data_IF_683098215898
#
_entry.id   IF_683098215898
#
_cell.length_a   1.000
_cell.length_b   1.000
_cell.length_c   1.000
_cell.angle_alpha   90.00
_cell.angle_beta   90.00
_cell.angle_gamma   90.00
#
_symmetry.space_group_name_H-M   'P 1'
#
loop_
_entity.id
_entity.type
_entity.pdbx_description
1 polymer ?
#
# COMPACT_ATOMS: atom_id res chain seq x y z
N UNK A 1 -13.02 -0.27 12.36
CA UNK A 1 -12.66 -1.65 12.97
C UNK A 1 -13.04 -3.05 11.76
N UNK A 2 -11.89 -3.23 11.23
CA UNK A 2 -11.93 -3.79 10.48
C UNK A 2 -10.86 -5.35 10.78
N UNK A 3 -12.11 -5.81 11.58
CA UNK A 3 -11.58 -6.89 12.03
C UNK A 3 -11.48 -8.52 10.45
N UNK A 4 -10.56 -8.79 10.51
CA UNK A 4 -10.63 -10.22 9.55
C UNK A 4 -11.95 -10.99 9.91
N UNK A 5 -13.06 -11.12 8.94
CA UNK A 5 -14.20 -12.19 9.19
C UNK A 5 -13.41 -13.23 8.14
N UNK A 6 -13.44 -13.99 8.77
CA UNK A 6 -12.33 -15.58 8.25
C UNK A 6 -13.50 -16.02 7.26
N UNK A 7 -12.71 -16.41 6.32
CA UNK A 7 -13.18 -16.71 4.32
C UNK A 7 -13.55 -18.10 4.74
N UNK A 8 -14.71 -18.20 5.54
CA UNK A 8 -15.08 -19.77 5.37
C UNK A 8 -16.71 -19.69 4.51
N UNK A 9 -16.39 -20.45 3.41
CA UNK A 9 -17.51 -20.85 3.36
C UNK A 9 -17.70 -20.58 1.20
N UNK A 10 -16.48 -20.18 0.60
CA UNK A 10 -16.57 -20.23 -0.62
C UNK A 10 -15.13 -21.33 -0.97
N UNK A 11 -16.00 -21.90 -2.40
CA UNK A 11 -14.89 -22.91 -2.65
C UNK A 11 -13.39 -22.38 -3.15
N UNK A 12 -12.56 -22.12 -3.23
CA UNK A 12 -11.17 -22.08 -3.74
C UNK A 12 -11.15 -22.05 -5.51
N UNK A 13 -10.82 -20.91 -5.96
CA UNK A 13 -11.17 -20.69 -7.59
C UNK A 13 -10.40 -21.63 -8.15
N UNK A 14 -11.55 -22.59 -8.66
CA UNK A 14 -10.89 -23.75 -9.61
C UNK A 14 -9.86 -23.23 -10.39
N UNK A 15 -8.87 -24.32 -10.43
CA UNK A 15 -7.53 -24.24 -11.27
C UNK A 15 -8.19 -24.09 -12.43
N UNK A 16 -7.23 -23.53 -13.70
CA UNK A 16 -7.95 -23.07 -14.53
C UNK A 16 -7.10 -24.47 -15.08
N UNK A 17 -7.80 -25.40 -16.39
CA UNK A 17 -7.24 -26.03 -16.78
C UNK A 17 -6.56 -25.59 -18.38
N UNK A 18 -5.00 -25.42 -17.79
CA UNK A 18 -4.35 -25.15 -18.91
C UNK A 18 -3.13 -26.31 -18.35
N UNK A 19 -2.41 -27.15 -19.36
CA UNK A 19 -1.32 -28.10 -19.13
C UNK A 19 -0.10 -27.64 -18.58
N UNK A 20 0.04 -26.57 -17.85
CA UNK A 20 1.20 -25.66 -17.64
C UNK A 20 1.42 -25.36 -16.45
N UNK A 21 1.28 -26.08 -15.25
CA UNK A 21 1.12 -25.35 -13.71
C UNK A 21 2.67 -24.24 -13.86
N UNK A 22 3.37 -23.85 -14.22
CA UNK A 22 4.49 -23.11 -13.87
C UNK A 22 3.70 -21.65 -14.22
N UNK A 23 3.45 -21.86 -15.48
CA UNK A 23 3.07 -20.47 -16.25
C UNK A 23 1.72 -19.41 -15.64
N UNK A 24 1.01 -20.35 -14.62
CA UNK A 24 -0.12 -19.51 -13.66
C UNK A 24 0.53 -18.92 -12.72
N UNK A 25 1.53 -19.48 -12.14
CA UNK A 25 2.65 -18.91 -10.94
C UNK A 25 3.31 -17.70 -11.57
N UNK A 26 3.19 -17.03 -12.70
CA UNK A 26 4.52 -15.83 -12.63
C UNK A 26 3.50 -14.71 -13.10
N UNK A 27 2.11 -14.81 -13.07
CA UNK A 27 1.69 -13.16 -13.33
C UNK A 27 0.56 -12.76 -11.90
N UNK A 28 0.79 -13.00 -10.84
CA UNK A 28 0.86 -12.47 -9.63
C UNK A 28 0.60 -10.55 -9.46
N UNK A 29 0.53 -10.15 -10.04
CA UNK A 29 0.00 -8.54 -10.60
C UNK A 29 -1.40 -8.60 -10.72
N UNK A 30 -2.23 -8.67 -10.21
CA UNK A 30 -3.66 -9.05 -10.23
C UNK A 30 -4.13 -9.37 -9.03
N UNK A 31 -4.28 -7.23 -8.59
CA UNK A 31 -5.02 -6.96 -7.45
C UNK A 31 -6.67 -6.87 -7.85
N UNK A 32 -7.31 -7.91 -7.17
CA UNK A 32 -8.97 -7.92 -7.30
C UNK A 32 -9.48 -7.59 -5.68
N UNK A 33 -10.20 -6.44 -6.08
CA UNK A 33 -10.25 -6.45 -4.40
C UNK A 33 -11.97 -6.30 -4.62
N UNK A 34 -12.50 -7.65 -3.81
CA UNK A 34 -13.50 -7.98 -3.42
C UNK A 34 -14.52 -7.06 -2.49
N UNK A 35 -14.88 -6.26 -2.43
CA UNK A 35 -15.95 -5.69 -1.72
C UNK A 35 -17.75 -5.90 -2.15
N UNK A 36 -17.97 -6.06 -1.53
CA UNK A 36 -19.50 -6.70 -1.42
C UNK A 36 -20.49 -5.35 -1.08
N UNK A 37 -21.24 -4.61 -2.09
CA UNK A 37 -22.67 -4.69 -2.15
C UNK A 37 -23.01 -5.31 -2.61
N UNK A 38 -23.14 -6.54 -2.24
CA UNK A 38 -23.44 -8.13 -3.27
C UNK A 38 -23.36 -8.61 -3.94
N UNK A 39 -21.97 -8.28 -4.87
CA UNK A 39 -21.28 -8.70 -6.31
C UNK A 39 -20.11 -7.82 -6.96
N UNK A 40 -19.67 -6.95 -7.14
CA UNK A 40 -19.04 -6.08 -7.49
C UNK A 40 -17.30 -6.21 -7.46
N UNK A 41 -16.84 -6.95 -8.16
CA UNK A 41 -15.31 -6.93 -8.64
C UNK A 41 -14.65 -5.61 -9.23
N UNK A 42 -13.86 -5.27 -8.75
CA UNK A 42 -12.81 -4.07 -8.50
C UNK A 42 -11.77 -4.68 -9.39
N UNK A 43 -11.22 -4.41 -10.60
CA UNK A 43 -10.45 -4.85 -11.70
C UNK A 43 -8.75 -3.55 -12.21
N UNK A 44 -7.91 -4.13 -11.56
CA UNK A 44 -6.73 -3.48 -11.72
C UNK A 44 -5.39 -4.29 -12.27
N UNK A 45 -4.98 -4.29 -13.88
CA UNK A 45 -3.80 -4.72 -13.84
C UNK A 45 -3.40 -4.68 -15.61
N UNK A 46 -2.62 -4.22 -16.26
CA UNK A 46 -2.51 -4.47 -17.45
C UNK A 46 -2.24 -5.64 -17.96
N UNK A 47 -2.62 -5.95 -19.05
CA UNK A 47 -2.15 -7.07 -19.74
C UNK A 47 -3.08 -7.88 -20.12
N UNK A 48 -2.76 -9.72 -20.68
CA UNK A 48 -3.93 -10.24 -20.67
C UNK A 48 -4.44 -11.33 -19.99
N UNK A 49 -3.58 -11.33 -18.20
CA UNK A 49 -3.87 -11.99 -17.06
C UNK A 49 -5.07 -10.77 -16.77
N UNK A 50 -5.42 -9.67 -16.61
CA UNK A 50 -6.25 -9.01 -16.19
C UNK A 50 -7.95 -9.13 -17.23
N UNK A 51 -7.94 -9.45 -18.62
CA UNK A 51 -8.48 -9.54 -20.09
C UNK A 51 -9.48 -11.22 -19.09
N UNK A 52 -8.27 -12.00 -18.96
CA UNK A 52 -9.19 -13.29 -18.54
C UNK A 52 -9.80 -13.14 -17.61
N UNK A 53 -9.45 -12.72 -16.23
CA UNK A 53 -9.76 -12.10 -15.15
C UNK A 53 -11.38 -11.87 -15.11
N UNK A 54 -11.74 -10.61 -16.05
CA UNK A 54 -12.82 -9.94 -16.76
C UNK A 54 -13.81 -10.58 -17.41
N UNK A 55 -13.32 -11.12 -18.41
CA UNK A 55 -14.07 -12.38 -18.92
C UNK A 55 -14.37 -13.69 -17.97
N UNK A 56 -13.65 -13.91 -17.10
CA UNK A 56 -14.45 -15.08 -16.04
C UNK A 56 -15.26 -14.40 -15.23
N UNK A 57 -14.87 -13.18 -15.00
CA UNK A 57 -16.19 -13.07 -14.02
C UNK A 57 -17.30 -12.61 -14.62
N UNK A 58 -17.25 -11.93 -16.09
CA UNK A 58 -18.96 -11.55 -17.15
C UNK A 58 -19.10 -12.87 -17.14
N UNK A 59 -19.03 -14.07 -17.06
CA UNK A 59 -18.88 -15.89 -17.76
C UNK A 59 -19.94 -16.17 -16.00
N UNK A 60 -19.39 -15.25 -14.98
CA UNK A 60 -19.75 -15.93 -13.58
C UNK A 60 -21.48 -14.12 -13.36
N UNK A 61 -21.46 -13.38 -14.39
CA UNK A 61 -22.73 -13.10 -13.72
C UNK A 61 -22.20 -11.93 -12.90
N UNK A 62 -20.54 -11.29 -12.55
CA UNK A 62 -20.54 -10.35 -11.57
C UNK A 62 -20.75 -9.09 -12.31
N UNK A 63 -20.70 -8.39 -11.31
CA UNK A 63 -20.77 -7.13 -11.90
C UNK A 63 -19.48 -6.41 -11.90
N UNK A 64 -19.06 -5.54 -12.69
CA UNK A 64 -17.64 -5.27 -13.41
C UNK A 64 -17.62 -3.79 -12.71
N UNK A 65 -17.01 -3.31 -12.24
CA UNK A 65 -16.56 -1.99 -11.71
C UNK A 65 -14.97 -1.89 -11.90
N UNK A 66 -14.46 -0.97 -12.91
CA UNK A 66 -13.51 -0.72 -13.34
C UNK A 66 -12.47 0.40 -12.60
N UNK A 67 -11.45 0.20 -11.45
CA UNK A 67 -10.65 2.21 -11.49
C UNK A 67 -9.57 1.66 -12.38
N UNK A 68 -9.48 3.32 -13.21
CA UNK A 68 -8.79 3.58 -14.33
C UNK A 68 -7.59 4.78 -14.54
N UNK A 69 -7.26 4.56 -14.73
CA UNK A 69 -6.43 6.07 -15.40
C UNK A 69 -6.95 6.47 -16.74
N UNK A 70 -6.87 5.65 -17.48
CA UNK A 70 -6.97 5.68 -18.30
C UNK A 70 -8.13 4.58 -19.45
N UNK A 71 -9.28 5.76 -19.66
CA UNK A 71 -10.53 5.58 -20.14
C UNK A 71 -10.69 4.76 -21.29
N UNK A 72 -9.78 4.93 -22.28
CA UNK A 72 -9.63 4.26 -23.69
C UNK A 72 -9.02 2.75 -23.41
N UNK A 73 -9.07 2.58 -22.54
CA UNK A 73 -8.41 1.39 -22.22
C UNK A 73 -9.40 -0.17 -22.46
N UNK A 74 -8.58 -1.26 -22.66
CA UNK A 74 -9.55 -2.47 -22.90
C UNK A 74 -10.35 -2.57 -21.29
N UNK A 75 -9.88 -2.48 -20.44
CA UNK A 75 -10.73 -3.04 -19.26
C UNK A 75 -11.75 -1.80 -18.61
N UNK A 76 -12.00 -0.85 -19.37
CA UNK A 76 -12.69 0.43 -19.15
C UNK A 76 -13.99 0.43 -19.87
N UNK A 77 -13.51 -0.40 -21.54
CA UNK A 77 -14.73 -0.83 -22.55
C UNK A 77 -15.18 -1.67 -22.14
N UNK A 78 -14.85 -2.87 -21.01
CA UNK A 78 -15.04 -4.07 -20.84
C UNK A 78 -16.05 -4.57 -19.69
N UNK A 79 -15.65 -3.22 -18.58
CA UNK A 79 -16.63 -2.99 -17.02
C UNK A 79 -18.02 -2.57 -17.23
N UNK A 80 -18.90 -2.65 -16.63
CA UNK A 80 -20.25 -2.05 -16.72
C UNK A 80 -20.20 -0.47 -15.83
N UNK A 81 -19.53 -0.32 -15.23
CA UNK A 81 -19.12 0.81 -14.45
C UNK A 81 -17.54 1.33 -14.33
N UNK A 82 -17.08 2.65 -14.65
CA UNK A 82 -16.24 3.15 -15.14
C UNK A 82 -15.73 4.35 -13.76
N UNK A 83 -14.05 3.69 -12.81
CA UNK A 83 -14.42 4.95 -11.87
C UNK A 83 -13.19 5.84 -12.88
N UNK A 84 -12.68 6.67 -13.12
CA UNK A 84 -11.68 7.58 -13.64
C UNK A 84 -10.50 7.60 -12.36
N UNK A 85 -9.45 7.30 -12.47
CA UNK A 85 -8.30 8.43 -11.08
C UNK A 85 -7.95 9.98 -11.36
N UNK A 86 -8.41 9.77 -12.67
CA UNK A 86 -8.14 11.60 -12.78
C UNK A 86 -6.54 11.93 -12.80
N UNK A 87 -5.71 11.14 -12.59
CA UNK A 87 -3.76 11.49 -12.12
C UNK A 87 -3.60 11.97 -13.24
N UNK A 88 -4.01 12.29 -14.93
CA UNK A 88 -3.16 12.45 -15.87
C UNK A 88 -2.30 11.31 -16.14
N UNK A 89 -1.71 11.90 -17.71
CA UNK A 89 -0.67 11.23 -18.21
C UNK A 89 0.35 10.28 -17.10
N UNK A 90 1.01 9.32 -17.00
CA UNK A 90 1.79 8.74 -16.82
C UNK A 90 3.09 8.10 -17.07
N UNK A 91 4.20 9.22 -17.09
CA UNK A 91 5.50 8.26 -17.89
C UNK A 91 6.19 7.58 -17.41
N UNK A 92 6.41 7.93 -16.32
CA UNK A 92 7.07 6.82 -15.11
C UNK A 92 7.25 5.32 -15.48
N UNK A 93 7.93 4.46 -15.49
CA UNK A 93 7.68 2.75 -15.01
C UNK A 93 7.26 2.85 -13.79
N UNK A 94 7.58 2.98 -12.97
CA UNK A 94 7.10 2.93 -11.44
C UNK A 94 5.63 3.74 -11.42
N UNK A 95 4.56 3.43 -10.68
CA UNK A 95 3.44 4.14 -10.94
C UNK A 95 3.34 4.90 -9.46
N UNK A 96 3.12 5.93 -9.23
CA UNK A 96 3.15 6.92 -7.98
C UNK A 96 1.73 7.20 -8.39
N UNK A 97 1.74 8.52 -9.12
CA UNK A 97 0.20 9.70 -8.86
C UNK A 97 -0.93 8.13 -9.29
N UNK A 98 -0.95 7.55 -9.71
CA UNK A 98 -1.43 6.75 -10.38
C UNK A 98 -2.17 5.95 -8.94
N UNK A 99 -1.24 5.51 -8.37
CA UNK A 99 -1.36 4.61 -6.82
C UNK A 99 -2.39 5.48 -5.69
N UNK A 100 -1.65 6.37 -5.62
CA UNK A 100 -2.49 7.64 -4.81
C UNK A 100 -3.67 7.83 -5.30
N UNK A 101 -3.98 8.38 -6.49
CA UNK A 101 -5.43 8.49 -6.76
C UNK A 101 -5.85 7.18 -6.47
N UNK A 102 -5.77 6.25 -7.34
CA UNK A 102 -6.42 5.20 -7.15
C UNK A 102 -6.82 4.38 -5.60
N UNK A 103 -6.09 4.65 -4.29
CA UNK A 103 -6.60 5.04 -3.30
C UNK A 103 -7.68 5.97 -2.89
N UNK A 104 -7.87 7.15 -3.28
CA UNK A 104 -8.37 8.13 -3.49
C UNK A 104 -9.83 7.92 -3.76
N UNK A 105 -9.85 6.82 -5.08
CA UNK A 105 -11.38 6.66 -5.48
C UNK A 105 -11.79 5.27 -4.46
N UNK A 106 -10.98 4.72 -4.50
CA UNK A 106 -11.57 3.49 -3.31
C UNK A 106 -11.54 3.66 -2.23
N UNK A 107 -11.04 4.81 -1.68
CA UNK A 107 -11.75 5.76 -0.33
C UNK A 107 -13.27 6.27 -0.92
N UNK A 108 -13.51 6.89 -1.52
CA UNK A 108 -14.93 7.78 -2.62
C UNK A 108 -15.45 5.94 -2.17
N UNK A 109 -15.24 4.96 -2.74
CA UNK A 109 -15.98 4.09 -3.12
C UNK A 109 -16.95 3.53 -1.90
N UNK A 110 -15.90 3.49 -0.93
CA UNK A 110 -15.84 2.85 0.34
C UNK A 110 -16.97 3.61 1.54
N UNK A 111 -16.41 4.96 1.58
CA UNK A 111 -17.27 5.64 1.80
C UNK A 111 -19.09 5.62 1.50
N UNK A 112 -19.23 5.63 0.49
CA UNK A 112 -20.44 5.66 -0.73
C UNK A 112 -21.00 4.20 -0.63
N UNK A 113 -20.41 2.84 -0.50
CA UNK A 113 -20.68 1.86 0.14
C UNK A 113 -21.02 2.14 1.94
N UNK A 114 -20.33 2.66 2.28
CA UNK A 114 -21.00 2.51 3.97
C UNK A 114 -22.25 3.27 4.33
N UNK A 115 -22.09 4.29 3.62
CA UNK A 115 -23.95 5.21 3.49
C UNK A 115 -24.96 4.75 2.71
N UNK A 116 -24.36 3.85 1.56
CA UNK A 116 -25.50 3.10 0.84
C UNK A 116 -26.07 2.15 2.02
N UNK A 117 -25.13 1.32 2.75
CA UNK A 117 -25.46 0.46 3.34
C UNK A 117 -26.09 0.90 5.10
N UNK A 118 -26.21 2.00 5.40
CA UNK A 118 -26.32 2.43 6.68
C UNK A 118 -25.79 2.19 7.74
N UNK A 119 -24.39 1.56 7.92
CA UNK A 119 -23.30 1.80 8.49
C UNK A 119 -22.81 2.73 9.07
N UNK A 120 -22.71 3.73 7.55
CA UNK A 120 -22.04 5.56 8.42
C UNK A 120 -23.31 6.33 8.28
N UNK A 121 -23.22 7.27 9.52
CA UNK A 121 -23.71 8.41 9.58
C UNK A 121 -23.55 9.63 8.31
N UNK A 122 -24.39 10.26 8.25
CA UNK A 122 -24.09 11.53 7.90
C UNK A 122 -22.91 12.63 8.30
N UNK A 123 -23.53 12.27 9.25
CA UNK A 123 -21.68 13.09 9.92
C UNK A 123 -21.09 12.43 10.07
N UNK A 124 -20.21 11.05 9.92
CA UNK A 124 -19.41 10.39 9.37
C UNK A 124 -19.33 10.33 7.97
N UNK A 125 -20.03 10.51 7.51
CA UNK A 125 -19.72 10.53 5.83
C UNK A 125 -19.07 11.98 5.91
N UNK A 126 -19.54 13.29 6.18
CA UNK A 126 -19.08 14.41 6.17
C UNK A 126 -17.41 14.57 6.45
N UNK A 127 -17.31 13.72 8.03
CA UNK A 127 -16.19 14.07 8.33
C UNK A 127 -14.83 13.20 7.71
N UNK A 128 -15.40 11.99 6.94
CA UNK A 128 -14.46 10.81 5.86
C UNK A 128 -14.05 11.77 4.88
N UNK A 129 -15.10 12.38 4.12
CA UNK A 129 -14.97 13.20 2.85
C UNK A 129 -13.98 14.47 3.14
N UNK A 130 -14.16 15.30 4.59
CA UNK A 130 -13.46 16.33 4.84
C UNK A 130 -12.01 15.51 4.80
N UNK A 131 -11.34 14.72 5.60
CA UNK A 131 -10.09 14.17 6.01
C UNK A 131 -9.82 14.40 4.24
N UNK A 132 -10.44 13.55 3.51
CA UNK A 132 -10.28 13.27 1.38
C UNK A 132 -9.93 14.66 1.40
N UNK A 133 -10.66 15.65 1.49
CA UNK A 133 -10.39 16.91 1.41
C UNK A 133 -9.19 17.40 1.53
N UNK A 134 -8.55 17.60 3.12
CA UNK A 134 -7.09 18.07 3.20
C UNK A 134 -6.40 17.06 3.07
N UNK A 135 -6.23 16.07 2.17
CA UNK A 135 -5.15 15.32 2.00
C UNK A 135 -4.29 16.02 1.02
N UNK A 136 -4.47 16.55 -0.08
CA UNK A 136 -3.68 17.21 -0.87
C UNK A 136 -2.63 18.10 0.05
N UNK A 137 -3.15 18.79 1.20
CA UNK A 137 -2.62 19.77 1.59
C UNK A 137 -1.36 19.03 2.64
N UNK A 138 -1.72 17.34 3.21
CA UNK A 138 -0.88 16.81 3.77
C UNK A 138 0.01 15.91 3.05
N UNK A 139 -0.47 16.17 1.97
CA UNK A 139 0.73 15.16 1.22
C UNK A 139 1.80 16.50 0.58
N UNK A 140 1.25 17.89 0.84
CA UNK A 140 2.78 18.94 0.60
C UNK A 140 3.32 18.91 1.30
N UNK A 141 3.28 18.54 2.46
CA UNK A 141 3.87 18.48 3.71
C UNK A 141 4.66 17.36 4.08
N UNK A 142 4.49 16.20 3.48
CA UNK A 142 4.69 15.04 3.55
C UNK A 142 5.99 15.02 2.54
N UNK A 143 5.63 15.82 1.62
CA UNK A 143 7.00 16.16 0.39
C UNK A 143 8.17 17.66 1.15
N UNK A 144 7.53 17.80 1.99
CA UNK A 144 8.91 18.62 2.35
C UNK A 144 10.16 18.11 3.20
N UNK A 145 9.41 16.70 3.75
CA UNK A 145 10.37 15.58 4.30
C UNK A 145 11.57 15.37 3.16
N UNK A 146 11.17 16.08 2.34
CA UNK A 146 12.22 15.36 1.27
C UNK A 146 14.11 15.74 1.16
N UNK A 147 14.53 16.60 2.02
CA UNK A 147 15.69 16.84 2.43
C UNK A 147 16.29 16.07 3.42
N UNK A 148 14.82 15.43 4.32
CA UNK A 148 15.60 14.60 5.01
C UNK A 148 15.90 12.74 4.54
N UNK A 149 15.15 12.11 3.83
CA UNK A 149 15.12 11.08 2.59
C UNK A 149 16.11 11.30 2.03
N UNK A 150 16.36 12.70 1.22
CA UNK A 150 17.92 12.71 0.39
C UNK A 150 19.15 11.95 1.34
N UNK A 151 19.29 12.70 2.58
CA UNK A 151 20.67 12.32 4.09
C UNK A 151 20.93 10.67 3.93
N UNK A 152 20.05 10.18 4.42
CA UNK A 152 19.84 8.70 4.36
C UNK A 152 19.63 8.02 3.81
N UNK A 153 19.15 8.29 2.20
CA UNK A 153 19.09 7.39 1.09
C UNK A 153 20.45 6.94 0.49
N UNK A 154 21.82 7.88 0.80
CA UNK A 154 22.80 7.46 0.39
C UNK A 154 23.20 5.89 1.40
N UNK A 155 22.75 5.84 2.64
CA UNK A 155 22.61 4.47 3.34
C UNK A 155 22.12 3.40 2.80
N UNK A 156 21.35 3.64 2.25
CA UNK A 156 20.34 2.94 1.80
C UNK A 156 20.33 2.37 0.59
N UNK A 157 21.35 3.16 -0.54
CA UNK A 157 22.16 3.02 -1.41
C UNK A 157 22.99 1.60 -1.38
N UNK A 158 24.03 1.73 0.01
CA UNK A 158 24.94 0.95 0.26
C UNK A 158 24.49 -0.24 0.20
N UNK A 159 23.34 -0.78 0.54
CA UNK A 159 23.01 -1.76 0.96
C UNK A 159 22.32 -2.94 -0.15
N UNK A 160 22.48 -4.36 0.01
CA UNK A 160 22.13 -5.52 -0.67
C UNK A 160 20.68 -5.60 -0.46
N UNK A 161 19.82 -5.52 0.51
CA UNK A 161 18.74 -5.88 0.70
C UNK A 161 18.04 -4.87 1.76
N UNK A 162 16.59 -4.05 1.56
CA UNK A 162 16.21 -4.01 2.70
C UNK A 162 14.87 -4.32 3.14
N UNK A 163 14.15 -3.76 4.20
CA UNK A 163 12.97 -4.39 4.63
C UNK A 163 12.07 -3.47 4.71
N UNK A 164 10.74 -3.48 4.51
CA UNK A 164 9.64 -2.20 4.63
C UNK A 164 8.85 -3.54 5.56
N UNK A 165 8.57 -2.80 6.42
CA UNK A 165 7.70 -3.30 8.01
C UNK A 165 6.44 -2.42 8.24
N UNK A 166 5.23 -3.15 7.76
CA UNK A 166 3.67 -2.30 8.28
C UNK A 166 2.91 -3.18 8.84
N UNK A 167 1.79 -2.54 9.61
CA UNK A 167 0.53 -3.42 9.94
C UNK A 167 -0.20 -2.38 9.61
N UNK A 168 -1.36 -3.44 9.58
CA UNK A 168 -2.64 -2.85 9.39
C UNK A 168 -2.96 -2.48 7.90
N UNK A 169 -3.67 -1.05 7.76
CA UNK A 169 -3.49 -0.15 6.70
C UNK A 169 -2.30 0.09 6.30
N UNK A 170 -1.00 -0.06 6.96
CA UNK A 170 0.34 0.44 6.46
C UNK A 170 1.42 -0.71 6.40
N UNK A 171 0.84 -1.64 6.21
CA UNK A 171 1.41 -3.30 5.36
C UNK A 171 1.20 -2.84 3.67
N UNK A 172 0.39 -2.79 3.42
CA UNK A 172 0.26 -2.52 2.17
C UNK A 172 0.93 -1.95 1.92
N UNK A 173 1.62 -0.05 2.40
CA UNK A 173 2.00 1.02 1.73
C UNK A 173 3.34 0.44 2.29
N UNK A 174 3.88 -0.58 2.81
CA UNK A 174 5.34 -1.45 3.45
C UNK A 174 5.69 -2.25 2.06
N UNK A 175 4.60 -2.54 1.17
CA UNK A 175 4.46 -3.75 0.22
C UNK A 175 4.74 -2.56 -1.31
N UNK A 176 4.44 -1.56 -1.04
CA UNK A 176 4.20 -0.65 -2.06
C UNK A 176 5.62 -0.09 -2.19
N UNK A 177 6.21 0.40 -0.83
CA UNK A 177 7.65 0.40 -1.20
C UNK A 177 9.11 0.32 -1.26
N UNK A 178 8.73 -0.93 -1.11
CA UNK A 178 9.43 -1.83 -1.30
C UNK A 178 9.66 -2.26 -2.38
N UNK A 179 8.06 -2.47 -3.36
CA UNK A 179 8.55 -2.95 -4.94
C UNK A 179 8.82 -1.44 -5.70
N UNK A 180 8.91 -0.12 -5.28
CA UNK A 180 8.97 0.91 -5.86
C UNK A 180 10.55 0.77 -5.97
N UNK A 181 11.06 0.26 -4.53
CA UNK A 181 12.41 0.52 -4.43
C UNK A 181 13.26 -0.52 -5.45
N UNK A 182 12.56 -1.83 -5.62
CA UNK A 182 13.38 -2.78 -6.55
C UNK A 182 12.80 -2.38 -7.87
N UNK A 183 12.25 -1.80 -8.35
CA UNK A 183 11.73 -1.28 -9.72
C UNK A 183 12.64 -0.29 -10.14
N UNK A 184 13.23 0.46 -8.98
CA UNK A 184 13.96 1.59 -9.52
C UNK A 184 15.53 1.66 -9.33
N UNK A 185 16.05 1.02 -7.79
CA UNK A 185 17.26 1.01 -7.50
C UNK A 185 17.77 -0.34 -7.85
N UNK A 186 16.72 -1.09 -8.24
CA UNK A 186 17.12 -2.73 -7.94
C UNK A 186 17.85 -3.02 -7.00
N UNK A 187 17.26 -2.51 -5.74
CA UNK A 187 17.94 -3.34 -4.45
C UNK A 187 16.93 -4.10 -4.32
N UNK A 188 17.61 -5.56 -3.72
CA UNK A 188 16.38 -6.10 -3.32
C UNK A 188 15.45 -5.87 -2.02
N UNK A 189 13.89 -5.24 -1.83
CA UNK A 189 13.32 -5.18 -1.16
C UNK A 189 12.20 -5.92 -0.79
N UNK A 190 12.04 -6.25 0.63
CA UNK A 190 10.94 -6.94 0.81
C UNK A 190 9.84 -6.38 1.52
N UNK A 191 8.61 -6.56 1.40
CA UNK A 191 7.96 -5.81 2.67
C UNK A 191 7.42 -7.05 3.59
N UNK A 192 6.74 -6.87 5.25
CA UNK A 192 6.85 -7.86 5.85
C UNK A 192 5.77 -7.05 6.29
N UNK A 193 4.77 -7.88 7.04
CA UNK A 193 3.76 -7.67 7.91
C UNK A 193 4.25 -7.81 9.38
N UNK A 194 4.30 -6.62 10.08
CA UNK A 194 4.86 -6.70 11.09
C UNK A 194 5.25 -8.02 12.28
N UNK A 195 3.72 -8.34 12.27
CA UNK A 195 3.32 -9.64 13.11
C UNK A 195 4.63 -10.62 12.57
N UNK A 196 4.51 -10.79 11.39
CA UNK A 196 5.20 -12.09 10.66
C UNK A 196 6.93 -11.70 10.73
N UNK A 197 7.35 -11.07 11.28
CA UNK A 197 8.86 -10.87 11.78
C UNK A 197 9.62 -12.15 11.71
N UNK A 198 8.61 -12.79 13.36
CA UNK A 198 9.62 -13.83 13.98
C UNK A 198 8.92 -14.96 13.45
N UNK A 199 8.50 -15.63 12.32
CA UNK A 199 8.21 -16.20 11.47
C UNK A 199 9.45 -16.61 10.66
N UNK A 200 10.57 -16.13 10.49
CA UNK A 200 11.59 -16.21 9.51
C UNK A 200 12.36 -14.93 9.11
N UNK A 201 11.59 -14.14 8.42
CA UNK A 201 12.34 -12.98 8.13
C UNK A 201 13.08 -12.19 9.19
N UNK A 202 13.03 -12.14 10.62
CA UNK A 202 14.21 -11.79 11.38
C UNK A 202 15.19 -12.34 11.52
N UNK A 203 15.61 -13.25 10.72
CA UNK A 203 16.85 -14.17 10.34
C UNK A 203 17.53 -13.17 9.61
N UNK A 204 17.40 -12.61 9.02
CA UNK A 204 18.18 -11.69 7.94
C UNK A 204 18.53 -10.74 8.41
N UNK A 205 18.20 -10.12 9.72
CA UNK A 205 18.39 -8.34 9.70
C UNK A 205 19.52 -8.65 10.71
N UNK A 206 20.37 -7.80 10.19
CA UNK A 206 21.51 -7.79 11.02
C UNK A 206 22.49 -6.02 11.16
N UNK A 207 23.17 -5.55 11.05
CA UNK A 207 23.83 -4.26 11.83
C UNK A 207 24.12 -3.72 9.97
N UNK A 208 23.97 -4.19 8.71
CA UNK A 208 24.05 -3.71 7.76
C UNK A 208 22.87 -3.92 7.08
N UNK A 209 21.77 -3.69 7.45
CA UNK A 209 20.57 -3.76 6.53
C UNK A 209 19.37 -3.29 7.39
N UNK A 210 19.02 -2.35 6.35
CA UNK A 210 18.15 -0.98 6.51
C UNK A 210 16.56 -1.52 6.63
N UNK A 211 16.38 -0.73 7.90
CA UNK A 211 14.62 -1.72 8.04
C UNK A 211 14.05 -0.49 8.22
N UNK A 212 12.93 -0.33 7.21
CA UNK A 212 11.92 0.83 6.90
C UNK A 212 10.64 0.40 7.64
N UNK A 213 10.35 1.24 8.58
CA UNK A 213 9.22 0.65 9.42
C UNK A 213 7.98 1.82 9.70
N UNK A 214 7.36 1.44 8.90
CA UNK A 214 5.54 2.11 8.84
C UNK A 214 5.00 2.17 10.37
N UNK A 215 5.02 3.40 10.92
CA UNK A 215 4.30 2.96 12.04
C UNK A 215 3.83 4.59 12.34
N UNK A 216 2.73 4.91 12.13
CA UNK A 216 1.77 6.07 12.66
C UNK A 216 0.80 5.55 14.02
N UNK A 217 1.22 6.66 14.91
CA UNK A 217 0.36 6.12 16.09
C UNK A 217 -0.95 5.76 16.64
N UNK A 218 -1.20 4.82 15.67
CA UNK A 218 -2.80 4.08 15.95
C UNK A 218 -2.97 3.41 16.67
N UNK A 219 -4.13 2.27 16.59
CA UNK A 219 -4.91 1.69 17.35
C UNK A 219 -3.85 -0.03 17.44
N UNK A 220 -2.59 -0.08 16.71
CA UNK A 220 -1.49 -1.31 16.59
C UNK A 220 -0.21 -0.77 16.50
N UNK A 221 -0.22 0.36 17.33
CA UNK A 221 1.26 0.97 17.26
C UNK A 221 1.62 0.41 18.39
N UNK A 222 1.58 0.51 19.87
CA UNK A 222 2.45 -0.61 20.58
C UNK A 222 2.45 -1.78 20.24
N UNK A 223 2.25 -2.51 19.39
CA UNK A 223 2.27 -3.84 18.64
C UNK A 223 3.68 -3.40 17.33
N UNK A 224 3.72 -2.72 16.64
CA UNK A 224 4.51 -2.66 16.02
C UNK A 224 6.15 -1.75 16.57
N UNK A 225 5.92 -1.04 17.54
CA UNK A 225 6.73 -0.81 18.63
C UNK A 225 7.56 -1.90 19.06
N UNK A 226 6.79 -3.07 19.62
CA UNK A 226 7.39 -3.97 20.11
C UNK A 226 8.32 -5.14 19.13
N UNK A 227 7.61 -5.38 17.53
CA UNK A 227 8.49 -5.28 16.79
C UNK A 227 9.61 -5.07 16.19
N UNK A 228 9.64 -3.35 16.12
CA UNK A 228 10.90 -2.53 16.00
C UNK A 228 11.60 -3.09 16.84
N UNK A 229 11.18 -2.96 18.63
CA UNK A 229 12.37 -3.78 19.62
C UNK A 229 12.98 -4.75 18.86
N UNK A 230 12.34 -5.51 18.27
CA UNK A 230 12.92 -7.10 18.18
C UNK A 230 14.30 -6.92 16.62
N UNK A 231 13.57 -5.79 15.98
CA UNK A 231 14.48 -5.19 14.61
C UNK A 231 15.77 -4.48 15.70
N UNK A 232 16.00 -3.59 16.71
CA UNK A 232 16.95 -3.34 17.00
C UNK A 232 17.90 -3.99 17.42
N UNK A 233 16.92 -5.28 18.69
CA UNK A 233 18.40 -6.00 19.61
C UNK A 233 18.80 -6.87 18.26
N UNK A 234 18.49 -7.22 17.09
CA UNK A 234 19.06 -7.25 16.06
C UNK A 234 20.36 -6.28 15.46
N UNK A 235 20.02 -4.92 15.49
CA UNK A 235 21.05 -4.19 15.20
C UNK A 235 20.94 -3.46 14.18
N UNK A 236 19.59 -3.71 13.19
CA UNK A 236 18.87 -3.58 12.43
C UNK A 236 18.86 -1.86 12.04
N UNK A 237 19.94 -1.46 11.35
CA UNK A 237 19.11 0.10 10.67
C UNK A 237 18.02 0.74 10.60
N UNK A 238 17.26 1.17 11.26
CA UNK A 238 16.09 1.29 11.57
C UNK A 238 15.53 2.64 11.36
N UNK A 239 14.50 3.32 10.08
CA UNK A 239 14.17 4.05 9.55
C UNK A 239 12.47 4.32 9.83
N UNK A 240 12.42 5.46 10.74
CA UNK A 240 11.12 5.05 10.67
C UNK A 240 10.05 6.19 10.29
N UNK A 241 8.88 5.98 9.68
CA UNK A 241 7.54 6.44 9.45
C UNK A 241 6.85 6.43 9.89
N UNK A 242 6.91 7.98 10.71
CA UNK A 242 5.52 8.38 12.24
C UNK A 242 5.28 9.66 12.25
N UNK A 243 4.20 9.78 12.79
CA UNK A 243 3.27 11.11 13.05
C UNK A 243 3.91 11.43 14.92
N UNK A 244 4.12 13.16 15.49
CA UNK A 244 4.31 13.55 16.28
C UNK A 244 4.29 13.03 17.48
N UNK A 245 3.09 12.30 17.72
CA UNK A 245 2.96 11.16 18.39
C UNK A 245 4.02 9.99 18.83
N UNK A 246 3.52 9.31 17.91
CA UNK A 246 5.12 8.14 17.52
C UNK A 246 6.05 8.58 17.66
N UNK A 247 6.56 9.49 17.18
CA UNK A 247 7.89 10.17 17.21
C UNK A 247 8.49 10.54 18.39
N UNK A 248 8.02 10.66 19.46
CA UNK A 248 8.14 11.25 20.73
C UNK A 248 8.16 9.89 21.79
N UNK A 249 7.08 8.67 21.20
CA UNK A 249 7.34 7.58 22.20
C UNK A 249 8.05 6.81 22.28
N UNK A 250 9.02 6.48 20.47
CA UNK A 250 9.68 5.94 20.26
C UNK A 250 11.01 6.07 21.22
N UNK A 251 12.04 5.75 21.66
CA UNK A 251 12.77 5.33 22.12
C UNK A 251 14.15 4.40 21.85
N UNK A 252 14.30 4.33 20.73
CA UNK A 252 15.14 3.37 20.08
C UNK A 252 16.33 4.14 19.02
N UNK A 253 17.25 3.65 19.19
CA UNK A 253 18.76 4.21 18.46
C UNK A 253 18.07 4.01 16.55
N UNK A 254 17.59 5.03 16.19
CA UNK A 254 17.39 4.75 14.76
C UNK A 254 18.26 5.40 13.56
N UNK A 255 18.41 4.68 12.36
CA UNK A 255 18.81 5.72 11.54
C UNK A 255 18.61 7.30 11.07
N UNK A 256 17.28 6.43 10.47
CA UNK A 256 16.39 8.37 10.92
C UNK A 256 15.23 7.73 10.85
N UNK A 257 14.21 9.36 10.97
CA UNK A 257 12.97 9.25 11.60
C UNK A 257 12.31 10.80 10.75
N UNK A 258 11.49 10.29 10.18
CA UNK A 258 10.17 10.67 9.13
C UNK A 258 8.93 11.52 9.85
N UNK A 259 9.26 12.65 10.66
CA UNK A 259 7.79 12.84 11.46
C UNK A 259 6.50 13.48 10.41
N UNK A 260 5.73 12.89 9.88
CA UNK A 260 4.58 13.51 9.40
C UNK A 260 3.63 14.06 10.00
N UNK A 261 2.53 15.08 9.53
CA UNK A 261 1.67 15.61 10.40
C UNK A 261 0.63 14.97 10.83
N UNK A 262 0.20 15.45 12.10
CA UNK A 262 -1.17 14.23 12.33
C UNK A 262 -2.15 14.30 11.50
N UNK A 263 -2.92 13.16 10.86
CA UNK A 263 -3.57 13.07 10.27
C UNK A 263 -4.74 12.33 10.81
N UNK A 264 -6.38 12.23 10.12
CA UNK A 264 -7.08 10.81 10.41
C UNK A 264 -6.36 9.75 9.76
N UNK A 265 -6.49 8.45 10.48
CA UNK A 265 -5.96 6.89 10.11
C UNK A 265 -6.76 6.80 8.69
N UNK A 266 -8.06 7.06 7.83
CA UNK A 266 -8.54 6.97 7.11
C UNK A 266 -7.26 7.37 5.57
N UNK A 267 -6.71 8.34 6.03
CA UNK A 267 -6.03 9.25 4.96
C UNK A 267 -4.76 8.81 4.63
N UNK A 268 -4.18 7.99 5.78
CA UNK A 268 -2.66 8.18 6.59
C UNK A 268 -2.05 6.94 5.30
N UNK A 269 -2.65 6.30 4.89
CA UNK A 269 -2.15 5.22 3.37
C UNK A 269 -1.79 6.16 2.23
N UNK A 270 -2.87 7.44 1.56
CA UNK A 270 -2.28 8.21 0.99
C UNK A 270 -1.08 9.40 1.01
N UNK A 271 -1.22 9.38 2.47
CA UNK A 271 0.03 10.33 2.60
C UNK A 271 1.14 9.76 2.88
N UNK A 272 1.14 8.57 3.69
CA UNK A 272 2.90 7.95 3.68
C UNK A 272 2.95 6.95 2.64
N UNK A 273 2.55 7.19 1.56
CA UNK A 273 2.69 6.39 0.09
C UNK A 273 4.01 6.82 -0.40
N UNK A 274 4.11 9.01 -0.20
CA UNK A 274 4.93 9.41 -0.77
C UNK A 274 6.38 9.44 -0.13
N UNK A 275 6.24 9.14 1.10
CA UNK A 275 8.16 8.82 1.85
C UNK A 275 8.59 7.86 1.04
N UNK A 276 7.89 6.93 1.25
CA UNK A 276 8.16 5.67 0.76
C UNK A 276 8.64 5.54 -0.89
N UNK A 277 7.71 6.52 -1.88
CA UNK A 277 8.07 6.79 -2.86
C UNK A 277 9.80 7.87 -2.99
N UNK A 278 9.64 8.43 -1.82
CA UNK A 278 11.06 9.31 -2.03
C UNK A 278 11.92 8.87 -1.88
N UNK A 279 12.00 7.46 -1.05
CA UNK A 279 12.96 6.66 -0.56
C UNK A 279 13.26 6.12 -1.58
N UNK A 280 12.39 5.48 -2.31
CA UNK A 280 12.83 4.97 -3.26
C UNK A 280 13.68 5.91 -5.01
N UNK A 281 12.99 7.06 -5.04
CA UNK A 281 13.53 7.43 -6.01
C UNK A 281 15.04 8.22 -5.40
N UNK A 282 14.93 8.45 -4.47
CA UNK A 282 16.87 9.65 -4.09
C UNK A 282 17.63 8.35 -3.46
N UNK A 283 17.32 6.93 -3.21
CA UNK A 283 17.97 6.06 -3.12
C UNK A 283 18.44 5.23 -4.90
N UNK A 284 17.44 5.44 -5.39
CA UNK A 284 18.38 5.27 -7.20
C UNK A 284 18.69 6.34 -7.61
N UNK A 285 19.04 7.51 -7.47
CA UNK A 285 19.65 8.97 -7.82
C UNK A 285 21.06 9.07 -7.41
N UNK A 286 21.51 8.30 -6.18
CA UNK A 286 22.59 7.94 -5.67
C UNK A 286 22.98 6.74 -6.33
#
# INVERSE_FOLDING_TARGET
>A
MLQSLPVAGLPAPPQAPSQDPDRARSCWKLTVYHVRIDEITCLQAPGRCAQRSLRYAKEHKQHLLAVVNVLTSTIARESEIVMPTLAGPEIGVASTKAFTCQLAVLACLAIAAGRARGVLSEAEESDLVRALIETPRLMTEALALEPEVEHFAREIAKSRNVLYVGRGTSFPVALEGALKLKEISYIHAEGYAAGELKHGPIALIDESMPVIVIAPHDQVFEKTLSNMQEVAARKGKIILVTDPRGARDVHLDLLSKLTLPAMPSTVTPLVYALPVQLIAYHTAVV
#
